data_IF_987885649959
#
_entry.id   IF_987885649959
#
_cell.length_a   1.000
_cell.length_b   1.000
_cell.length_c   1.000
_cell.angle_alpha   90.00
_cell.angle_beta   90.00
_cell.angle_gamma   90.00
#
_symmetry.space_group_name_H-M   'P 1'
#
loop_
_entity.id
_entity.type
_entity.pdbx_description
1 polymer ?
#
# COMPACT_ATOMS: atom_id res chain seq x y z
N UNK A 1 35.36 23.32 8.43
CA UNK A 1 34.91 21.78 8.28
C UNK A 1 33.29 21.05 7.86
N UNK A 2 32.55 21.83 8.48
CA UNK A 2 31.49 21.85 8.51
C UNK A 2 30.42 22.38 6.48
N UNK A 3 30.95 23.63 6.11
CA UNK A 3 30.89 24.40 5.07
C UNK A 3 31.54 23.27 4.11
N UNK A 4 32.24 22.48 3.69
CA UNK A 4 32.76 21.85 2.58
C UNK A 4 32.25 20.48 2.41
N UNK A 5 31.31 20.16 3.78
CA UNK A 5 30.81 18.78 3.67
C UNK A 5 29.56 19.33 2.82
N UNK A 6 29.01 20.57 3.11
CA UNK A 6 27.67 21.02 2.40
C UNK A 6 27.65 21.35 1.14
N UNK A 7 28.47 21.76 0.61
CA UNK A 7 28.64 22.17 -0.69
C UNK A 7 29.16 20.73 -1.86
N UNK A 8 29.72 19.89 -1.10
CA UNK A 8 29.79 18.39 -1.83
C UNK A 8 28.72 17.68 -1.55
N UNK A 9 27.96 17.56 -0.54
CA UNK A 9 26.59 16.96 -0.16
C UNK A 9 25.82 17.42 -1.63
N UNK A 10 25.44 18.77 -2.08
CA UNK A 10 24.81 19.99 -2.82
C UNK A 10 25.15 19.32 -4.04
N UNK A 11 26.40 19.39 -4.36
CA UNK A 11 27.20 18.93 -5.72
C UNK A 11 27.04 17.47 -6.10
N UNK A 12 27.21 16.21 -5.50
CA UNK A 12 26.78 15.12 -5.12
C UNK A 12 24.93 14.74 -5.73
N UNK A 13 24.63 15.48 -5.21
CA UNK A 13 22.80 15.63 -5.41
C UNK A 13 22.45 16.31 -6.90
N UNK A 14 23.54 17.22 -7.29
CA UNK A 14 23.06 17.77 -8.34
C UNK A 14 23.84 16.58 -10.03
N UNK A 15 24.52 16.57 -9.86
CA UNK A 15 25.14 15.39 -10.60
C UNK A 15 24.70 13.84 -10.39
N UNK A 16 23.32 13.70 -9.59
CA UNK A 16 22.76 12.51 -9.69
C UNK A 16 21.58 12.66 -10.32
N UNK A 17 21.09 13.96 -9.75
CA UNK A 17 19.61 14.21 -10.91
C UNK A 17 19.99 14.35 -12.12
N UNK A 18 20.76 14.96 -12.58
CA UNK A 18 21.52 15.30 -14.24
C UNK A 18 21.62 13.75 -14.68
N UNK A 19 22.21 12.79 -14.26
CA UNK A 19 22.21 11.99 -14.60
C UNK A 19 21.16 10.17 -14.65
N UNK A 20 20.41 10.66 -14.02
CA UNK A 20 19.32 10.44 -13.71
C UNK A 20 18.38 10.77 -15.15
N UNK A 21 18.29 11.97 -15.36
CA UNK A 21 17.53 13.05 -16.31
C UNK A 21 17.91 12.25 -17.68
N UNK A 22 19.12 11.93 -17.93
CA UNK A 22 19.78 11.53 -19.06
C UNK A 22 19.70 10.01 -18.95
N UNK A 23 19.44 9.34 -17.96
CA UNK A 23 19.80 7.78 -18.07
C UNK A 23 18.18 8.01 -18.60
N UNK A 24 16.92 8.35 -18.05
CA UNK A 24 15.54 8.68 -18.33
C UNK A 24 15.23 9.17 -20.16
N UNK A 25 16.28 9.77 -20.39
CA UNK A 25 15.54 10.38 -21.62
C UNK A 25 16.26 9.10 -22.88
N UNK A 26 17.55 8.28 -22.54
CA UNK A 26 17.87 7.75 -23.71
C UNK A 26 17.01 5.87 -23.05
N UNK A 27 16.74 5.31 -22.11
CA UNK A 27 15.88 4.45 -21.48
C UNK A 27 14.78 4.43 -20.86
N UNK A 28 13.78 5.12 -21.02
CA UNK A 28 12.20 5.42 -20.70
C UNK A 28 12.00 3.83 -20.07
N UNK A 29 12.25 3.80 -18.61
CA UNK A 29 11.50 2.21 -17.88
C UNK A 29 9.66 2.24 -18.73
N UNK A 30 9.43 1.65 -18.61
CA UNK A 30 7.64 1.49 -18.43
C UNK A 30 7.25 0.83 -17.13
N UNK A 31 5.91 1.47 -16.88
CA UNK A 31 5.26 0.78 -15.19
C UNK A 31 5.07 -0.56 -16.10
N UNK A 32 5.31 -1.42 -14.73
CA UNK A 32 5.29 -2.76 -14.92
C UNK A 32 3.79 -3.32 -14.44
N UNK A 33 2.50 -2.65 -14.05
CA UNK A 33 1.66 -2.53 -13.97
C UNK A 33 0.43 -2.39 -15.15
N UNK A 34 0.43 -1.36 -15.44
CA UNK A 34 0.09 -0.12 -16.38
C UNK A 34 0.82 -0.18 -18.09
N UNK A 35 1.74 -0.59 -17.88
CA UNK A 35 2.93 -0.28 -19.54
C UNK A 35 2.87 1.15 -19.61
N UNK A 36 2.46 2.20 -19.25
CA UNK A 36 2.76 3.22 -19.18
C UNK A 36 4.38 3.78 -18.90
N UNK A 37 5.36 4.53 -19.69
CA UNK A 37 6.16 5.37 -19.90
C UNK A 37 6.41 5.93 -18.14
N UNK A 38 7.53 5.47 -17.72
CA UNK A 38 8.36 6.58 -16.57
C UNK A 38 8.88 7.47 -16.89
N UNK A 39 8.53 8.59 -16.93
CA UNK A 39 9.16 9.85 -16.80
C UNK A 39 10.57 10.10 -16.15
N UNK A 40 10.28 9.69 -14.67
CA UNK A 40 11.66 9.51 -13.96
C UNK A 40 12.23 7.79 -13.95
N UNK A 41 13.72 7.57 -13.50
CA UNK A 41 14.48 6.62 -13.22
C UNK A 41 14.30 6.37 -11.84
N UNK A 42 13.07 5.80 -11.40
CA UNK A 42 12.40 5.66 -10.24
C UNK A 42 13.30 4.14 -9.84
N UNK A 43 13.83 3.93 -8.52
CA UNK A 43 14.06 2.62 -8.10
C UNK A 43 12.72 1.55 -8.19
N UNK A 44 11.71 2.36 -8.54
CA UNK A 44 10.52 2.07 -8.07
C UNK A 44 9.57 1.64 -9.86
N UNK A 45 9.81 0.30 -10.80
CA UNK A 45 8.76 -0.09 -11.35
C UNK A 45 7.02 0.07 -11.42
N UNK A 46 7.04 1.07 -11.12
CA UNK A 46 4.97 1.32 -11.04
C UNK A 46 4.76 2.81 -11.01
N UNK A 47 4.18 3.64 -11.55
CA UNK A 47 4.10 4.47 -11.93
C UNK A 47 3.25 4.97 -10.36
N UNK A 48 2.96 6.69 -10.43
CA UNK A 48 1.93 7.38 -8.73
C UNK A 48 0.81 7.11 -9.26
N UNK A 49 0.23 6.69 -10.77
CA UNK A 49 -0.89 6.72 -10.56
C UNK A 49 -1.51 5.14 -10.64
N UNK A 50 -0.91 3.87 -10.50
CA UNK A 50 -1.18 2.56 -10.51
C UNK A 50 -1.01 2.77 -8.68
N UNK A 51 0.15 3.06 -8.13
CA UNK A 51 -0.30 3.24 -6.91
C UNK A 51 -0.92 3.51 -6.11
N UNK A 52 -1.45 4.90 -6.65
CA UNK A 52 -2.70 5.95 -6.11
C UNK A 52 -4.05 5.38 -6.58
N UNK A 53 -4.29 3.94 -7.42
CA UNK A 53 -5.25 3.41 -7.72
C UNK A 53 -5.87 2.40 -6.49
N UNK A 54 -5.06 2.15 -6.15
CA UNK A 54 -4.80 0.89 -4.86
C UNK A 54 -5.96 1.00 -3.82
N UNK A 55 -7.02 0.91 -4.18
CA UNK A 55 -8.80 1.92 -2.91
C UNK A 55 -8.00 1.40 -2.06
N UNK A 56 -8.50 1.83 -1.05
CA UNK A 56 -8.58 1.26 0.63
C UNK A 56 -9.81 0.32 0.44
N UNK A 57 -10.06 -0.66 1.67
CA UNK A 57 -10.93 -1.36 2.08
C UNK A 57 -12.10 -0.55 2.55
N UNK A 58 -12.94 -0.41 2.23
CA UNK A 58 -14.01 0.75 2.69
C UNK A 58 -15.45 -0.88 3.62
N UNK A 59 -15.65 -1.28 2.91
CA UNK A 59 -16.38 -2.68 3.54
C UNK A 59 -16.33 -2.88 4.80
N UNK A 60 -16.88 -3.15 5.39
CA UNK A 60 -17.40 -3.37 6.72
C UNK A 60 -16.44 -5.13 6.93
N UNK A 61 -15.24 -4.87 7.87
CA UNK A 61 -14.70 -5.82 7.71
C UNK A 61 -14.57 -6.84 9.20
N UNK A 62 -14.86 -8.20 9.25
CA UNK A 62 -14.89 -8.63 10.04
C UNK A 62 -13.51 -8.55 11.55
N UNK A 63 -14.17 -7.99 12.49
CA UNK A 63 -13.12 -7.68 13.57
C UNK A 63 -11.82 -8.38 14.53
N UNK A 64 -12.40 -9.54 13.88
CA UNK A 64 -10.95 -10.81 13.77
C UNK A 64 -10.14 -11.10 12.27
N UNK A 65 -11.13 -11.44 11.50
CA UNK A 65 -10.29 -11.82 10.55
C UNK A 65 -9.75 -10.91 9.40
N UNK A 66 -10.61 -10.14 9.13
CA UNK A 66 -10.69 -8.70 8.41
C UNK A 66 -11.05 -9.30 7.17
N UNK A 67 -12.20 -10.25 7.10
CA UNK A 67 -12.93 -10.72 6.21
C UNK A 67 -13.98 -9.67 5.52
N UNK A 68 -14.07 -9.30 4.42
CA UNK A 68 -15.53 -8.83 4.25
C UNK A 68 -16.58 -9.00 4.63
N UNK A 69 -17.78 -8.80 5.56
CA UNK A 69 -18.83 -8.73 5.87
C UNK A 69 -19.78 -8.92 4.70
N UNK A 70 -21.03 -9.70 4.71
CA UNK A 70 -21.97 -9.71 4.08
C UNK A 70 -23.00 -9.15 4.13
N UNK A 71 -23.35 -8.69 2.78
CA UNK A 71 -24.26 -7.20 2.52
C UNK A 71 -25.42 -7.04 3.07
N UNK A 72 -25.95 -8.00 3.78
CA UNK A 72 -26.98 -7.89 4.95
C UNK A 72 -26.58 -7.98 6.23
N UNK A 73 -25.25 -7.99 6.70
CA UNK A 73 -24.50 -8.05 8.04
C UNK A 73 -24.16 -6.35 7.88
N UNK A 74 -23.59 -5.54 6.63
CA UNK A 74 -23.04 -3.95 6.72
C UNK A 74 -24.80 -3.47 6.34
N UNK A 75 -25.74 -3.71 5.77
CA UNK A 75 -27.38 -2.93 5.80
C UNK A 75 -27.46 -3.16 7.43
N UNK A 76 -27.38 -4.19 7.72
CA UNK A 76 -28.30 -3.89 9.41
C UNK A 76 -27.09 -3.04 10.07
N UNK A 77 -25.79 -3.11 9.81
CA UNK A 77 -25.03 -1.94 10.57
C UNK A 77 -25.68 -0.84 10.14
N UNK A 78 -25.15 -0.39 9.04
CA UNK A 78 -25.88 0.87 8.50
C UNK A 78 -27.03 1.60 9.12
N UNK A 79 -28.46 0.64 9.28
CA UNK A 79 -29.21 0.65 10.08
C UNK A 79 -29.21 0.71 11.33
N UNK A 80 -28.11 0.77 11.75
CA UNK A 80 -28.01 1.09 13.36
C UNK A 80 -28.71 -0.25 14.40
N UNK A 81 -28.77 -1.24 13.70
CA UNK A 81 -29.42 -2.61 14.20
C UNK A 81 -28.42 -3.56 15.10
N UNK A 82 -26.63 -3.38 14.29
CA UNK A 82 -25.69 -3.77 14.69
C UNK A 82 -24.36 -2.97 15.38
N UNK A 83 -23.57 -2.89 16.37
CA UNK A 83 -22.95 -1.89 16.70
C UNK A 83 -21.72 -2.35 15.56
N UNK A 84 -20.90 -0.60 15.33
CA UNK A 84 -20.23 -0.45 13.89
C UNK A 84 -18.50 -1.30 14.33
N UNK A 85 -18.61 -1.84 16.22
CA UNK A 85 -17.33 -2.29 16.81
C UNK A 85 -17.82 -3.70 16.74
N UNK A 86 -17.02 -4.49 16.62
CA UNK A 86 -17.08 -6.17 17.38
C UNK A 86 -17.37 -7.48 16.23
N UNK A 87 -18.36 -6.44 15.04
CA UNK A 87 -18.59 -7.54 13.85
C UNK A 87 -17.80 -8.81 13.81
N UNK A 88 -18.25 -9.76 13.47
CA UNK A 88 -17.70 -10.72 13.73
C UNK A 88 -18.25 -11.67 12.36
N UNK A 89 -17.61 -12.03 11.36
CA UNK A 89 -18.01 -13.01 10.40
C UNK A 89 -18.56 -14.42 10.66
N UNK A 90 -19.46 -15.38 9.87
CA UNK A 90 -19.71 -16.47 10.83
C UNK A 90 -18.59 -17.87 10.93
N UNK A 91 -17.97 -17.68 10.46
CA UNK A 91 -16.70 -18.98 10.58
C UNK A 91 -15.96 -18.23 11.71
N UNK A 92 -15.99 -16.74 12.06
CA UNK A 92 -15.33 -16.47 13.64
C UNK A 92 -15.95 -16.37 14.63
N UNK A 93 -17.23 -16.70 14.55
CA UNK A 93 -18.38 -16.70 15.72
C UNK A 93 -18.09 -18.25 15.97
N UNK A 94 -18.08 -19.16 15.12
CA UNK A 94 -18.27 -20.61 15.41
C UNK A 94 -17.20 -21.23 16.07
N UNK A 95 -16.03 -21.12 15.02
CA UNK A 95 -14.95 -21.19 15.02
C UNK A 95 -13.74 -19.72 15.70
N UNK A 96 -13.54 -19.31 16.48
CA UNK A 96 -12.65 -18.37 16.75
C UNK A 96 -11.17 -18.95 16.41
N UNK A 97 -10.51 -17.84 15.44
CA UNK A 97 -9.17 -18.09 15.32
C UNK A 97 -8.48 -17.50 16.15
N UNK A 98 -6.89 -18.54 16.45
CA UNK A 98 -5.94 -18.48 17.48
C UNK A 98 -5.26 -16.58 17.54
N UNK A 99 -5.37 -16.26 16.46
CA UNK A 99 -4.83 -14.99 16.48
C UNK A 99 -5.78 -14.02 17.34
N UNK A 100 -5.48 -12.61 17.62
CA UNK A 100 -6.25 -11.91 18.40
C UNK A 100 -7.05 -10.52 17.09
N UNK A 101 -6.19 -10.25 15.97
CA UNK A 101 -6.85 -9.42 15.01
C UNK A 101 -5.77 -9.97 13.33
N UNK A 102 -6.63 -9.54 12.22
CA UNK A 102 -6.13 -9.43 11.03
C UNK A 102 -6.61 -8.26 10.74
N UNK A 103 -5.84 -7.42 9.87
CA UNK A 103 -6.18 -6.49 8.62
C UNK A 103 -5.75 -6.40 7.32
N UNK A 104 -6.79 -6.12 6.71
CA UNK A 104 -6.44 -5.24 5.03
C UNK A 104 -6.66 -4.35 4.65
N UNK A 105 -5.42 -4.03 3.82
CA UNK A 105 -5.46 -2.41 3.65
C UNK A 105 -6.48 -2.22 1.96
N UNK A 106 -6.68 -3.03 1.37
CA UNK A 106 -7.35 -3.20 0.42
C UNK A 106 -7.74 -4.89 0.02
N UNK A 107 -8.56 -4.78 -1.04
CA UNK A 107 -8.97 -6.24 -1.64
C UNK A 107 -7.49 -6.95 -3.01
N UNK A 108 -7.36 -7.63 -2.46
CA UNK A 108 -5.94 -8.44 -3.26
C UNK A 108 -6.60 -8.69 -4.65
N UNK A 109 -6.35 -7.64 -5.45
CA UNK A 109 -6.56 -7.99 -6.93
C UNK A 109 -6.11 -6.62 -7.74
N UNK A 110 -6.23 -6.67 -9.12
CA UNK A 110 -5.79 -5.19 -10.16
C UNK A 110 -4.20 -4.77 -9.36
N UNK A 111 -4.01 -3.58 -9.42
CA UNK A 111 -2.61 -2.93 -8.99
C UNK A 111 -1.99 -3.55 -7.79
N UNK A 112 -3.22 -3.72 -6.61
CA UNK A 112 -1.99 -4.07 -5.14
C UNK A 112 -1.80 -6.26 -5.63
N UNK A 113 -2.72 -6.76 -6.04
CA UNK A 113 -1.88 -7.91 -6.70
C UNK A 113 -0.83 -8.00 -7.68
N UNK A 114 -0.75 -7.04 -8.77
CA UNK A 114 0.62 -6.74 -9.67
C UNK A 114 1.83 -6.53 -8.40
N UNK A 115 1.30 -5.47 -7.78
CA UNK A 115 2.93 -4.96 -6.68
C UNK A 115 3.21 -6.27 -5.90
N UNK A 116 2.01 -6.85 -5.47
CA UNK A 116 2.90 -8.09 -4.66
C UNK A 116 3.26 -9.18 -5.28
N UNK A 117 3.07 -9.62 -6.53
CA UNK A 117 3.82 -9.97 -7.92
C UNK A 117 4.93 -9.67 -7.57
N UNK A 118 5.49 -8.88 -8.07
CA UNK A 118 6.61 -7.68 -8.54
C UNK A 118 7.38 -7.93 -7.28
N UNK A 119 6.57 -7.94 -5.77
CA UNK A 119 8.14 -8.11 -4.81
C UNK A 119 8.43 -9.72 -4.56
N UNK A 120 7.16 -10.22 -4.60
CA UNK A 120 7.39 -11.85 -4.12
C UNK A 120 8.03 -12.78 -5.27
N UNK A 121 8.01 -12.26 -6.44
CA UNK A 121 8.14 -13.05 -7.48
C UNK A 121 9.23 -12.62 -8.59
N UNK A 122 9.21 -11.18 -8.57
CA UNK A 122 10.39 -10.63 -9.58
C UNK A 122 10.95 -9.92 -8.80
N UNK A 123 11.38 -10.21 -7.46
CA UNK A 123 12.26 -9.56 -6.59
C UNK A 123 12.51 -7.99 -6.17
N UNK A 124 11.07 -7.27 -7.06
CA UNK A 124 11.52 -6.10 -6.97
C UNK A 124 11.28 -5.61 -5.60
N UNK A 125 12.49 -5.40 -5.02
CA UNK A 125 12.59 -5.02 -3.91
C UNK A 125 12.06 -3.40 -3.32
N UNK A 126 12.42 -1.96 -4.60
CA UNK A 126 11.72 -1.11 -4.05
C UNK A 126 10.01 -1.46 -4.13
N UNK A 127 9.42 -2.50 -4.40
CA UNK A 127 7.57 -2.42 -3.92
C UNK A 127 7.37 -2.37 -2.00
N UNK A 128 8.39 -2.69 -1.52
CA UNK A 128 8.55 -3.08 -0.51
C UNK A 128 7.69 -1.93 0.20
N UNK A 129 8.37 -0.48 -0.13
CA UNK A 129 8.29 0.62 0.74
C UNK A 129 6.94 0.96 0.17
N UNK A 130 6.41 1.08 -0.82
CA UNK A 130 4.99 1.52 -1.01
C UNK A 130 3.76 0.74 0.01
N UNK A 131 4.19 -0.97 -0.63
CA UNK A 131 3.51 -1.31 0.50
C UNK A 131 3.19 -2.01 2.00
N UNK A 132 4.62 -1.44 2.35
CA UNK A 132 4.60 -0.78 3.70
C UNK A 132 4.41 -0.27 4.12
N UNK A 133 4.06 1.20 3.53
CA UNK A 133 3.23 2.07 3.83
C UNK A 133 1.37 1.68 4.03
N UNK A 134 1.27 0.95 2.87
CA UNK A 134 -0.27 0.90 2.94
C UNK A 134 -0.24 -0.08 4.42
N UNK A 135 0.71 -1.03 4.46
CA UNK A 135 0.13 -1.76 6.04
C UNK A 135 0.32 -1.16 7.26
N UNK A 136 1.40 0.01 7.16
CA UNK A 136 1.59 1.04 8.58
C UNK A 136 0.47 1.76 8.49
N UNK A 137 -0.26 2.71 7.46
CA UNK A 137 -1.37 3.08 7.38
C UNK A 137 -2.78 2.28 8.28
N UNK A 138 -2.78 0.74 7.72
CA UNK A 138 -3.72 -0.20 8.49
C UNK A 138 -3.38 -0.37 9.91
N UNK A 139 -1.63 -0.69 10.07
CA UNK A 139 -2.24 -1.28 11.61
C UNK A 139 -1.93 0.05 12.58
N UNK A 140 -1.96 1.86 12.44
CA UNK A 140 -1.81 2.24 13.55
C UNK A 140 -2.78 2.95 13.96
N UNK A 141 -2.80 2.51 15.29
CA UNK A 141 -4.88 2.61 15.38
C UNK A 141 -4.67 4.27 15.36
N UNK A 142 -5.84 4.27 15.16
CA UNK A 142 -6.55 5.67 15.02
C UNK A 142 -6.11 6.37 16.40
N UNK A 143 -5.27 7.23 17.03
CA UNK A 143 -5.38 8.51 18.29
C UNK A 143 -6.58 8.70 18.56
N UNK A 144 -7.18 7.62 19.97
CA UNK A 144 -8.10 8.05 20.01
C UNK A 144 -8.06 9.48 20.92
N UNK A 145 -9.07 10.38 20.57
CA UNK A 145 -8.33 11.73 21.12
C UNK A 145 -8.96 11.62 22.85
N UNK A 146 -7.80 11.36 23.42
CA UNK A 146 -8.44 12.03 25.04
C UNK A 146 -9.13 13.18 24.93
#
# INVERSE_FOLDING_TARGET
>A
MRLLRKLADRTSSTLRCTLDDLTTTTFPGDCRVCGGSLLRSSALPICDACRSAVPRQTMALCHRCGEALDTDMESARLAGHLPAEGLLCTPCRVVPPMFERAVAYAVYQDELREMVHLLKYERMRGVAEPLGGMLAATVRPARRPT
#
